data_IF_685267638907
#
_entry.id   IF_685267638907
#
_cell.length_a   1.000
_cell.length_b   1.000
_cell.length_c   1.000
_cell.angle_alpha   90.00
_cell.angle_beta   90.00
_cell.angle_gamma   90.00
#
_symmetry.space_group_name_H-M   'P 1'
#
loop_
_entity.id
_entity.type
_entity.pdbx_description
1 polymer ?
#
# COMPACT_ATOMS: atom_id res chain seq x y z
N UNK A 1 0.39 -16.48 3.25
CA UNK A 1 1.41 -16.27 2.31
C UNK A 1 0.28 -15.40 1.45
N UNK A 2 -0.86 -15.50 1.34
CA UNK A 2 -1.56 -14.55 0.55
C UNK A 2 -0.99 -12.51 0.60
N UNK A 3 -1.13 -12.61 1.94
CA UNK A 3 -0.86 -11.51 2.40
C UNK A 3 0.51 -10.70 2.10
N UNK A 4 1.66 -12.10 2.25
CA UNK A 4 3.02 -10.83 1.48
C UNK A 4 3.13 -10.89 0.20
N UNK A 5 2.06 -11.27 -0.57
CA UNK A 5 2.28 -11.51 -2.18
C UNK A 5 1.44 -10.42 -2.66
N UNK A 6 0.49 -9.54 -1.83
CA UNK A 6 -0.33 -8.51 -1.71
C UNK A 6 0.55 -6.74 -1.31
N UNK A 7 1.21 -7.78 -0.23
CA UNK A 7 2.48 -6.38 -0.01
C UNK A 7 3.31 -5.77 -1.34
N UNK A 8 3.69 -7.25 -1.58
CA UNK A 8 4.88 -7.29 -2.41
C UNK A 8 4.41 -6.77 -4.28
N UNK A 9 3.24 -6.78 -4.69
CA UNK A 9 2.43 -5.78 -5.48
C UNK A 9 2.27 -4.45 -4.90
N UNK A 10 2.02 -4.17 -4.06
CA UNK A 10 1.60 -2.89 -3.26
C UNK A 10 2.89 -2.17 -3.31
N UNK A 11 4.22 -2.59 -2.89
CA UNK A 11 5.85 -2.16 -3.16
C UNK A 11 6.01 -1.98 -4.23
N UNK A 12 5.89 -3.06 -5.33
CA UNK A 12 6.43 -3.09 -6.95
C UNK A 12 5.41 -1.85 -7.31
N UNK A 13 4.26 -1.71 -7.50
CA UNK A 13 3.57 -0.77 -8.17
C UNK A 13 3.78 0.68 -8.00
N UNK A 14 4.45 1.06 -6.33
CA UNK A 14 5.28 2.27 -6.13
C UNK A 14 6.22 2.36 -6.66
N UNK A 15 7.23 1.46 -7.14
CA UNK A 15 8.53 1.37 -7.49
C UNK A 15 8.26 1.96 -9.16
N UNK A 16 7.28 1.34 -10.03
CA UNK A 16 6.62 1.21 -11.02
C UNK A 16 6.45 2.33 -11.44
N UNK A 17 5.61 3.27 -10.24
CA UNK A 17 4.91 4.69 -10.67
C UNK A 17 5.85 5.62 -10.71
N UNK A 18 7.03 5.70 -9.75
CA UNK A 18 8.14 6.35 -9.47
C UNK A 18 8.78 6.10 -11.10
N UNK A 19 9.24 5.10 -11.59
CA UNK A 19 9.97 5.05 -12.67
C UNK A 19 9.16 5.63 -14.00
N UNK A 20 7.97 5.45 -14.10
CA UNK A 20 7.14 6.21 -14.67
C UNK A 20 6.97 7.35 -15.10
N UNK A 21 7.29 7.70 -13.69
CA UNK A 21 7.17 9.47 -13.54
C UNK A 21 8.00 10.02 -13.95
N UNK A 22 9.88 9.52 -13.46
CA UNK A 22 10.75 9.95 -14.28
C UNK A 22 10.84 9.60 -15.81
N UNK A 23 10.42 8.53 -16.85
CA UNK A 23 10.37 8.37 -17.60
C UNK A 23 9.46 9.01 -18.77
N UNK A 24 8.45 9.76 -18.18
CA UNK A 24 7.33 10.58 -18.31
C UNK A 24 6.13 9.53 -19.25
N UNK A 25 6.33 8.07 -18.82
CA UNK A 25 5.27 7.08 -18.60
C UNK A 25 4.01 7.39 -18.33
N UNK A 26 2.79 6.29 -18.48
CA UNK A 26 1.89 6.78 -18.23
C UNK A 26 1.84 6.59 -17.03
N UNK A 27 1.16 7.39 -15.98
CA UNK A 27 1.35 6.83 -14.48
C UNK A 27 0.21 6.55 -14.51
N UNK A 28 0.46 6.01 -12.96
CA UNK A 28 -0.74 4.88 -12.12
C UNK A 28 -2.08 5.69 -11.39
N UNK A 29 -3.44 5.26 -12.06
CA UNK A 29 -4.51 5.89 -10.94
C UNK A 29 -3.81 5.85 -9.65
N UNK A 30 -4.70 6.67 -8.83
CA UNK A 30 -4.18 6.96 -7.12
C UNK A 30 -5.00 5.59 -6.63
N UNK A 31 -6.36 5.47 -7.17
CA UNK A 31 -7.45 5.21 -6.47
C UNK A 31 -6.32 3.19 -6.25
N UNK A 32 -5.96 2.45 -7.44
CA UNK A 32 -5.35 1.24 -7.27
C UNK A 32 -4.13 1.14 -6.26
N UNK A 33 -3.30 2.30 -5.39
CA UNK A 33 -3.01 2.20 -4.20
C UNK A 33 -3.48 2.22 -3.21
N UNK A 34 -5.10 2.87 -3.28
CA UNK A 34 -5.47 2.53 -1.69
C UNK A 34 -6.79 1.72 -1.99
N UNK A 35 -6.94 1.30 -3.33
CA UNK A 35 -7.72 -0.34 -3.05
C UNK A 35 -6.77 -1.25 -2.58
N UNK A 36 -5.72 -1.54 -3.35
CA UNK A 36 -4.27 -2.27 -3.07
C UNK A 36 -4.31 -2.40 -1.26
N UNK A 37 -4.41 -0.96 -0.66
CA UNK A 37 -3.82 -1.32 0.48
C UNK A 37 -5.18 -1.24 1.45
N UNK A 38 -6.30 -1.49 0.59
CA UNK A 38 -7.62 -1.75 1.61
C UNK A 38 -7.88 -3.14 1.90
N UNK A 39 -7.52 -4.10 0.39
CA UNK A 39 -7.33 -4.95 0.42
C UNK A 39 -6.08 -6.57 0.93
N UNK A 40 -5.38 -5.50 1.78
CA UNK A 40 -4.17 -6.10 2.39
C UNK A 40 -2.73 -5.52 1.86
N UNK A 41 -2.62 -4.92 0.84
CA UNK A 41 -1.48 -4.22 0.31
C UNK A 41 -0.82 -2.53 1.05
N UNK A 42 -1.57 -2.39 1.95
CA UNK A 42 -1.05 -1.10 2.66
C UNK A 42 0.75 -0.52 3.29
N UNK A 43 0.59 -2.18 4.23
CA UNK A 43 2.29 -2.48 4.48
C UNK A 43 3.25 -2.39 3.22
N UNK A 44 2.62 -2.77 2.47
CA UNK A 44 3.88 -3.32 1.44
C UNK A 44 4.15 -1.36 0.07
N UNK A 45 2.97 -0.77 0.26
CA UNK A 45 2.64 0.55 -0.20
C UNK A 45 3.38 1.58 0.34
N UNK A 46 3.25 1.53 1.82
CA UNK A 46 3.58 2.89 2.02
C UNK A 46 5.39 1.89 2.73
N UNK A 47 5.33 1.14 2.68
CA UNK A 47 7.31 0.86 2.47
C UNK A 47 7.72 1.29 1.05
N UNK A 48 6.81 0.76 0.02
CA UNK A 48 6.96 1.37 -1.56
C UNK A 48 6.75 3.27 -1.41
N UNK A 49 6.51 3.67 -0.58
CA UNK A 49 6.33 5.38 -0.49
C UNK A 49 7.43 5.89 0.27
N UNK A 50 8.10 5.43 1.40
CA UNK A 50 9.37 5.64 2.21
C UNK A 50 10.58 5.46 1.45
N UNK A 51 11.03 4.24 1.16
CA UNK A 51 11.64 3.51 0.22
C UNK A 51 12.28 4.22 -0.93
N UNK A 52 10.86 4.45 -2.22
CA UNK A 52 11.13 5.24 -3.39
C UNK A 52 10.58 6.56 -2.94
N UNK A 53 10.29 7.75 -1.52
CA UNK A 53 10.54 8.83 -1.62
C UNK A 53 9.26 9.37 -2.57
N UNK A 54 8.36 8.73 -3.06
CA UNK A 54 7.65 8.70 -3.67
C UNK A 54 6.31 8.87 -3.13
N UNK A 55 5.44 9.99 -3.63
CA UNK A 55 4.30 10.60 -3.05
C UNK A 55 4.05 10.48 -1.45
N UNK A 56 5.25 11.31 -0.96
CA UNK A 56 5.17 11.79 0.69
C UNK A 56 4.82 12.60 1.03
N UNK A 57 4.96 13.86 0.07
CA UNK A 57 4.23 14.90 -0.01
C UNK A 57 2.72 15.16 -0.31
N UNK A 58 2.50 13.84 -0.32
CA UNK A 58 0.85 14.11 -0.97
C UNK A 58 -0.41 13.92 0.02
N UNK A 59 -0.59 14.99 0.87
CA UNK A 59 -1.34 14.38 1.87
C UNK A 59 -2.49 13.36 1.98
N UNK A 60 -3.20 12.96 1.06
CA UNK A 60 -3.84 11.80 0.42
C UNK A 60 -3.62 10.68 0.85
N UNK A 61 -2.06 10.47 0.58
CA UNK A 61 -1.49 9.07 0.32
C UNK A 61 -0.90 9.31 2.01
N UNK A 62 -0.27 10.06 2.28
CA UNK A 62 0.47 10.38 4.07
C UNK A 62 -0.40 9.79 5.15
N UNK A 63 -1.76 10.32 4.55
CA UNK A 63 -2.94 10.37 5.75
C UNK A 63 -3.55 8.91 5.32
N UNK A 64 -3.83 8.53 4.07
CA UNK A 64 -4.52 7.65 3.58
C UNK A 64 -3.94 6.60 3.91
N UNK A 65 -2.96 6.19 3.35
CA UNK A 65 -2.15 4.86 3.28
C UNK A 65 -2.11 4.51 4.60
N UNK A 66 -1.45 5.44 5.75
CA UNK A 66 -1.12 4.70 7.32
C UNK A 66 -2.57 4.28 8.33
N UNK A 67 -3.76 5.35 7.99
CA UNK A 67 -4.92 4.96 8.24
C UNK A 67 -5.10 3.52 7.51
N UNK A 68 -5.05 2.96 6.51
CA UNK A 68 -5.41 1.75 5.60
C UNK A 68 -4.53 0.62 6.51
N UNK A 69 -3.56 1.20 7.03
CA UNK A 69 -2.44 0.32 7.12
C UNK A 69 -3.03 -0.10 8.77
N UNK A 70 -3.57 0.78 9.51
CA UNK A 70 -4.02 0.51 10.57
C UNK A 70 -5.34 0.08 10.50
N UNK A 71 -6.24 -0.13 9.85
CA UNK A 71 -6.98 -0.91 9.25
C UNK A 71 -6.88 -2.42 9.10
N UNK A 72 -5.69 -3.22 8.12
CA UNK A 72 -5.16 -3.59 8.14
C UNK A 72 -4.49 -4.53 8.77
N UNK A 73 -4.31 -3.86 10.02
CA UNK A 73 -3.75 -4.33 11.61
C UNK A 73 -4.80 -4.92 12.41
N UNK A 74 -6.19 -3.93 12.29
CA UNK A 74 -7.50 -4.09 13.07
C UNK A 74 -7.91 -5.65 12.55
N UNK A 75 -7.92 -5.58 11.31
CA UNK A 75 -8.77 -6.69 10.59
C UNK A 75 -8.25 -7.85 10.94
N UNK A 76 -6.89 -7.78 11.05
CA UNK A 76 -6.01 -9.01 11.32
C UNK A 76 -5.65 -9.47 12.72
N UNK A 77 -5.99 -8.60 13.50
CA UNK A 77 -5.99 -8.82 14.77
C UNK A 77 -7.20 -9.51 15.23
N UNK A 78 -8.95 -9.20 14.95
CA UNK A 78 -10.22 -9.69 14.99
C UNK A 78 -10.00 -10.95 14.30
N UNK A 79 -9.43 -11.31 12.96
CA UNK A 79 -9.70 -12.37 12.51
C UNK A 79 -8.66 -13.37 12.96
N UNK A 80 -7.01 -12.73 13.91
CA UNK A 80 -6.81 -13.92 14.62
C UNK A 80 -7.52 -14.33 15.95
N UNK A 81 -8.06 -13.66 16.79
CA UNK A 81 -9.41 -13.95 18.45
C UNK A 81 -10.03 -14.96 17.13
N UNK A 82 -10.58 -14.76 16.08
CA UNK A 82 -11.96 -15.48 16.24
C UNK A 82 -11.12 -17.01 15.75
N UNK A 83 -10.11 -17.71 15.00
CA UNK A 83 -9.51 -18.44 14.78
C UNK A 83 -9.04 -19.54 15.72
N UNK A 84 -8.55 -18.48 16.88
CA UNK A 84 -7.88 -18.89 17.77
C UNK A 84 -9.32 -19.24 19.09
N UNK A 85 -10.23 -19.63 18.79
CA UNK A 85 -11.51 -20.42 19.29
C UNK A 85 -11.81 -21.51 18.77
#
# INVERSE_FOLDING_TARGET
MAYLIINAIGFLLMGWDKNQARNRGRRIPEKWFFILAFLGGALGAWLGMQIFRHKTRHTTFVLGIPLLLVWNVLVMYVLGQHLSL
#
